data_IF_048899094046
#
_entry.id   IF_048899094046
#
_cell.length_a   1.000
_cell.length_b   1.000
_cell.length_c   1.000
_cell.angle_alpha   90.00
_cell.angle_beta   90.00
_cell.angle_gamma   90.00
#
_symmetry.space_group_name_H-M   'P 1'
#
loop_
_entity.id
_entity.type
_entity.pdbx_description
1 polymer ?
#
# COMPACT_ATOMS: atom_id res chain seq x y z
N UNK A 1 42.37 34.60 -54.20
CA UNK A 1 43.01 34.12 -52.99
C UNK A 1 42.51 34.75 -52.14
N UNK A 2 41.65 34.06 -51.18
CA UNK A 2 41.36 33.79 -49.89
C UNK A 2 41.34 32.62 -48.82
N UNK A 3 41.35 32.11 -48.05
CA UNK A 3 41.32 31.32 -46.96
C UNK A 3 40.12 29.98 -47.03
N UNK A 4 41.16 29.14 -46.93
CA UNK A 4 41.32 28.30 -45.63
C UNK A 4 40.09 27.51 -45.10
N UNK A 5 40.38 26.19 -45.06
CA UNK A 5 39.91 24.77 -44.66
C UNK A 5 39.99 25.15 -43.35
N UNK A 6 38.52 24.08 -42.45
CA UNK A 6 38.72 22.67 -41.87
C UNK A 6 37.29 22.90 -41.18
N UNK A 7 36.14 21.74 -41.85
CA UNK A 7 35.59 20.44 -41.21
C UNK A 7 35.09 20.26 -40.09
N UNK A 8 34.04 19.45 -39.63
CA UNK A 8 32.70 19.19 -39.54
C UNK A 8 31.96 19.06 -38.58
N UNK A 9 30.67 18.39 -38.48
CA UNK A 9 29.89 17.41 -37.38
C UNK A 9 29.34 18.58 -36.17
N UNK A 10 28.06 18.99 -36.89
CA UNK A 10 27.06 19.09 -36.08
C UNK A 10 25.80 18.23 -36.13
N UNK A 11 26.13 16.99 -35.57
CA UNK A 11 24.78 16.24 -35.88
C UNK A 11 23.67 16.90 -34.96
N UNK A 12 22.50 16.55 -35.91
CA UNK A 12 21.13 16.60 -35.41
C UNK A 12 20.22 15.68 -34.77
N UNK A 13 20.27 15.63 -33.31
CA UNK A 13 19.43 14.51 -32.70
C UNK A 13 18.34 15.50 -32.93
N UNK A 14 17.41 15.37 -33.69
CA UNK A 14 15.60 15.09 -32.92
C UNK A 14 14.93 14.14 -32.34
N UNK A 15 15.02 15.05 -30.93
CA UNK A 15 14.48 13.88 -30.00
C UNK A 15 13.00 13.31 -30.61
N UNK A 16 12.42 12.92 -30.90
CA UNK A 16 10.87 12.24 -30.84
C UNK A 16 10.16 12.33 -29.89
N UNK A 17 9.13 13.59 -30.01
CA UNK A 17 8.09 13.52 -29.16
C UNK A 17 7.25 12.35 -29.11
N UNK A 18 7.79 11.70 -28.05
CA UNK A 18 7.04 10.23 -27.82
C UNK A 18 5.95 10.47 -26.43
N UNK A 19 4.88 10.35 -26.41
CA UNK A 19 3.68 11.02 -25.80
C UNK A 19 4.10 9.40 -24.60
N UNK A 20 4.96 9.50 -23.77
CA UNK A 20 5.58 8.57 -23.23
C UNK A 20 4.39 9.12 -21.55
N UNK A 21 3.10 8.81 -21.23
CA UNK A 21 2.26 8.87 -20.10
C UNK A 21 3.18 7.61 -19.27
N UNK A 22 4.58 8.49 -18.04
CA UNK A 22 5.06 7.31 -17.31
C UNK A 22 3.73 6.90 -16.40
N UNK A 23 3.83 6.30 -15.76
CA UNK A 23 3.48 5.78 -14.64
C UNK A 23 3.75 6.18 -13.26
N UNK A 24 4.15 7.75 -13.58
CA UNK A 24 4.58 9.11 -12.36
C UNK A 24 2.70 9.51 -12.28
N UNK A 25 2.38 9.68 -13.63
CA UNK A 25 1.01 10.54 -13.70
C UNK A 25 -0.35 9.88 -12.40
N UNK A 26 0.37 9.65 -10.92
CA UNK A 26 -0.60 9.39 -10.30
C UNK A 26 -0.58 11.06 -9.90
N UNK A 27 -1.56 11.64 -10.30
CA UNK A 27 -2.22 13.16 -8.94
C UNK A 27 -2.09 12.71 -7.88
N UNK A 28 -1.32 12.10 -6.81
CA UNK A 28 -1.98 11.43 -5.59
C UNK A 28 -1.43 13.05 -4.72
N UNK A 29 -2.66 13.65 -4.98
CA UNK A 29 -2.65 15.00 -3.41
C UNK A 29 -2.72 14.48 -2.49
N UNK A 30 -1.14 14.63 -2.25
CA UNK A 30 -1.28 13.90 -0.52
C UNK A 30 -1.90 15.21 0.19
N UNK A 31 -3.34 15.28 0.26
CA UNK A 31 -4.13 16.58 1.08
C UNK A 31 -3.69 16.00 2.49
N UNK A 32 -2.99 16.76 3.39
CA UNK A 32 -2.67 16.99 4.80
C UNK A 32 -3.87 16.39 5.94
N UNK A 33 -3.78 15.15 6.19
CA UNK A 33 -5.24 14.72 6.85
C UNK A 33 -4.72 15.16 7.94
N UNK A 34 -6.17 15.12 9.00
CA UNK A 34 -6.26 15.68 10.44
C UNK A 34 -5.70 14.55 11.19
N UNK A 35 -5.09 14.37 12.23
CA UNK A 35 -4.36 13.34 13.17
C UNK A 35 -5.43 12.37 13.48
N UNK A 36 -5.70 11.17 13.20
CA UNK A 36 -6.40 10.17 14.24
C UNK A 36 -6.32 10.17 15.65
N UNK A 37 -7.28 10.46 16.07
CA UNK A 37 -7.33 10.94 17.73
C UNK A 37 -8.18 9.22 18.29
N UNK A 38 -7.10 9.05 19.35
CA UNK A 38 -8.27 8.13 20.05
C UNK A 38 -7.46 6.48 20.15
N UNK A 39 -6.48 6.45 19.02
CA UNK A 39 -5.76 4.95 18.64
C UNK A 39 -4.77 4.62 19.59
N UNK A 40 -3.96 5.58 20.47
CA UNK A 40 -3.18 5.72 21.96
C UNK A 40 -3.96 4.77 23.14
N UNK A 41 -5.26 5.30 22.80
CA UNK A 41 -5.94 4.50 24.31
C UNK A 41 -6.82 3.55 23.77
N UNK A 42 -6.80 2.53 22.26
CA UNK A 42 -7.52 1.65 22.17
C UNK A 42 -6.58 0.58 22.33
N UNK A 43 -7.40 -0.23 22.58
CA UNK A 43 -6.91 -1.89 23.48
C UNK A 43 -6.20 -2.54 22.01
N UNK A 44 -5.12 -2.88 22.02
CA UNK A 44 -4.67 -3.57 21.42
C UNK A 44 -5.18 -5.04 21.51
N UNK A 45 -5.63 -5.65 20.32
CA UNK A 45 -6.41 -6.91 20.08
C UNK A 45 -5.64 -8.07 19.20
N UNK A 46 -6.38 -9.39 19.76
CA UNK A 46 -5.30 -10.18 17.92
C UNK A 46 -5.61 -10.29 17.04
N UNK A 47 -4.64 -10.55 16.35
CA UNK A 47 -5.12 -10.40 14.83
C UNK A 47 -6.59 -10.64 14.37
N UNK A 48 -6.85 -11.76 14.89
CA UNK A 48 -8.28 -12.84 14.61
C UNK A 48 -9.23 -11.72 15.04
N UNK A 49 -8.65 -11.26 16.47
CA UNK A 49 -10.51 -10.61 17.18
C UNK A 49 -10.57 -8.97 16.30
N UNK A 50 -8.86 -8.18 15.86
CA UNK A 50 -9.63 -7.26 15.24
C UNK A 50 -10.43 -7.21 14.10
N UNK A 51 -10.07 -8.21 13.43
CA UNK A 51 -10.79 -8.26 11.92
C UNK A 51 -12.00 -8.62 11.68
N UNK A 52 -12.27 -9.55 13.14
CA UNK A 52 -13.49 -9.33 13.16
C UNK A 52 -14.00 -8.23 13.06
N UNK A 53 -13.98 -7.47 13.81
CA UNK A 53 -14.25 -6.06 13.62
C UNK A 53 -14.62 -5.28 11.97
N UNK A 54 -13.80 -5.78 11.26
CA UNK A 54 -13.60 -5.27 9.81
C UNK A 54 -14.40 -6.40 9.06
N UNK A 55 -15.27 -7.57 9.54
CA UNK A 55 -16.09 -7.91 8.89
C UNK A 55 -17.18 -7.60 7.65
N UNK A 56 -17.37 -6.49 8.37
CA UNK A 56 -18.98 -5.53 7.38
C UNK A 56 -18.40 -4.88 6.28
N UNK A 57 -16.42 -4.78 6.35
CA UNK A 57 -15.64 -3.81 4.94
C UNK A 57 -15.18 -5.00 4.37
N UNK A 58 -14.63 -6.20 4.90
CA UNK A 58 -14.17 -7.80 4.03
C UNK A 58 -14.83 -8.57 4.63
N UNK A 59 -15.67 -9.33 4.01
CA UNK A 59 -16.38 -10.55 4.02
C UNK A 59 -15.88 -11.58 4.40
N UNK A 60 -14.92 -12.07 3.73
CA UNK A 60 -14.17 -13.32 3.79
C UNK A 60 -12.94 -12.84 4.53
N UNK A 61 -12.26 -12.49 5.40
CA UNK A 61 -10.94 -11.65 6.04
C UNK A 61 -10.91 -12.45 7.21
N UNK A 62 -11.76 -13.14 8.30
CA UNK A 62 -11.54 -13.82 8.95
C UNK A 62 -11.13 -15.45 8.24
N UNK A 63 -11.73 -15.78 7.19
CA UNK A 63 -11.14 -17.05 6.68
C UNK A 63 -9.37 -16.87 6.35
N UNK A 64 -9.24 -15.49 5.78
CA UNK A 64 -7.58 -15.45 5.17
C UNK A 64 -7.11 -15.08 6.20
N UNK A 65 -7.31 -14.32 7.78
CA UNK A 65 -6.48 -14.90 8.89
C UNK A 65 -6.29 -16.49 9.54
N UNK A 66 -7.25 -16.82 9.25
CA UNK A 66 -7.08 -18.29 9.33
C UNK A 66 -6.09 -19.21 8.46
N UNK A 67 -6.35 -18.57 7.41
CA UNK A 67 -5.05 -19.29 5.98
C UNK A 67 -3.96 -18.36 5.96
N UNK A 68 -3.62 -17.25 6.53
CA UNK A 68 -2.23 -16.72 6.73
C UNK A 68 -1.80 -17.32 8.05
N UNK A 69 -2.79 -17.72 9.20
CA UNK A 69 -1.62 -17.98 10.77
C UNK A 69 -1.36 -19.72 10.49
N UNK A 70 -2.12 -20.30 9.41
CA UNK A 70 -1.17 -21.67 8.40
C UNK A 70 0.02 -21.48 7.84
N UNK A 71 0.37 -20.81 7.25
CA UNK A 71 1.15 -20.63 6.61
C UNK A 71 2.41 -19.69 7.32
N UNK A 72 2.25 -19.01 8.34
CA UNK A 72 3.23 -18.24 9.05
C UNK A 72 3.37 -18.85 10.48
N UNK A 73 5.03 -19.63 10.47
CA UNK A 73 5.45 -20.15 11.73
C UNK A 73 5.86 -19.28 12.31
N UNK A 74 6.20 -19.61 13.67
CA UNK A 74 6.69 -19.08 14.94
C UNK A 74 7.72 -19.99 15.58
N UNK A 75 8.89 -19.75 15.47
CA UNK A 75 9.36 -18.13 15.58
C UNK A 75 9.84 -18.42 13.95
N UNK A 76 9.99 -17.13 13.26
CA UNK A 76 10.29 -17.40 12.02
C UNK A 76 11.58 -16.27 12.36
N UNK A 77 12.22 -16.08 10.80
CA UNK A 77 13.84 -15.75 11.00
C UNK A 77 14.02 -14.18 10.62
N UNK A 78 12.64 -13.52 11.62
CA UNK A 78 12.83 -11.99 11.58
C UNK A 78 11.73 -11.79 13.07
N UNK A 79 11.73 -12.86 14.20
CA UNK A 79 11.34 -12.76 15.33
C UNK A 79 9.99 -12.25 15.62
N UNK A 80 8.79 -12.52 14.41
CA UNK A 80 7.84 -11.92 14.03
C UNK A 80 6.96 -12.46 15.09
N UNK A 81 5.69 -12.12 16.11
CA UNK A 81 4.98 -13.56 16.14
C UNK A 81 4.19 -14.08 15.49
N UNK A 82 3.75 -15.01 15.39
CA UNK A 82 2.09 -15.15 14.77
C UNK A 82 1.53 -14.24 13.91
N UNK A 83 0.89 -13.59 14.66
CA UNK A 83 0.26 -12.26 14.40
C UNK A 83 0.48 -11.59 13.38
N UNK A 84 2.00 -10.70 13.71
CA UNK A 84 2.66 -10.03 12.66
C UNK A 84 3.10 -10.66 11.52
N UNK A 85 2.99 -11.61 11.90
CA UNK A 85 3.73 -12.27 10.33
C UNK A 85 2.23 -12.42 9.34
N UNK A 86 1.69 -13.05 10.20
CA UNK A 86 -0.14 -13.39 9.26
C UNK A 86 -0.48 -11.77 8.92
N UNK A 87 -0.33 -10.76 9.80
CA UNK A 87 -0.83 -9.56 9.38
C UNK A 87 0.31 -8.84 7.88
N UNK A 88 1.71 -9.31 7.98
CA UNK A 88 2.15 -9.09 6.96
C UNK A 88 1.66 -9.63 5.38
N UNK A 89 1.32 -10.77 6.09
CA UNK A 89 1.29 -11.78 4.85
C UNK A 89 -0.32 -11.82 4.40
N UNK A 90 -1.00 -11.41 5.13
CA UNK A 90 -2.37 -10.88 4.94
C UNK A 90 -2.44 -9.52 3.68
N UNK A 91 -1.65 -8.77 4.15
CA UNK A 91 -1.28 -6.99 3.50
C UNK A 91 -0.71 -7.45 1.89
N UNK A 92 -0.16 -8.61 1.92
CA UNK A 92 0.87 -9.15 0.77
C UNK A 92 -0.29 -9.83 -0.13
N UNK A 93 -1.25 -10.61 0.33
CA UNK A 93 -2.01 -11.61 -0.59
C UNK A 93 -2.60 -10.62 -1.62
N UNK A 94 -2.78 -11.26 -2.92
CA UNK A 94 -3.66 -11.38 -3.42
C UNK A 94 -5.42 -11.62 -3.19
N UNK A 95 -6.31 -11.08 -2.99
CA UNK A 95 -7.54 -11.69 -2.79
C UNK A 95 -8.21 -11.27 -4.23
N UNK A 96 -9.24 -11.33 -4.41
CA UNK A 96 -10.43 -10.59 -5.25
C UNK A 96 -10.13 -9.14 -5.49
N UNK A 97 -10.11 -8.62 -6.37
CA UNK A 97 -9.98 -7.08 -6.89
C UNK A 97 -10.91 -6.39 -5.56
N UNK A 98 -12.16 -6.52 -5.34
CA UNK A 98 -12.04 -5.84 -3.98
C UNK A 98 -12.50 -6.21 -2.87
N UNK A 99 -11.66 -7.16 -2.52
CA UNK A 99 -11.89 -7.47 -1.15
C UNK A 99 -10.54 -7.79 -0.67
N UNK A 100 -9.11 -7.08 -1.66
CA UNK A 100 -7.53 -6.94 -1.03
C UNK A 100 -7.58 -6.17 0.34
N UNK A 101 -6.92 -6.63 1.24
CA UNK A 101 -6.75 -5.90 2.70
C UNK A 101 -5.92 -4.50 2.32
N UNK A 102 -4.91 -4.76 1.33
CA UNK A 102 -4.33 -3.52 1.28
C UNK A 102 -4.88 -2.39 0.87
N UNK A 103 -5.42 -3.04 -0.17
CA UNK A 103 -6.58 -1.96 -1.58
C UNK A 103 -7.25 -0.85 -0.30
N UNK A 104 -8.23 -1.66 0.53
CA UNK A 104 -9.04 -1.13 1.58
C UNK A 104 -8.55 -0.71 2.81
N UNK A 105 -7.42 -1.34 3.05
CA UNK A 105 -6.76 -0.23 4.29
C UNK A 105 -6.20 0.98 3.63
N UNK A 106 -5.85 0.85 2.70
CA UNK A 106 -4.87 2.73 1.78
C UNK A 106 -5.98 3.02 1.20
N UNK A 107 -7.07 2.63 1.08
CA UNK A 107 -8.32 3.60 0.88
C UNK A 107 -8.81 4.77 1.88
N UNK A 108 -8.96 3.65 3.21
CA UNK A 108 -9.04 3.86 4.94
C UNK A 108 -8.20 5.09 5.03
N UNK A 109 -6.83 4.64 4.71
CA UNK A 109 -5.88 5.78 5.15
C UNK A 109 -6.32 7.05 4.53
N UNK A 110 -6.74 6.87 3.25
CA UNK A 110 -6.39 8.49 2.22
C UNK A 110 -7.95 9.31 2.59
N UNK A 111 -8.73 8.67 3.27
CA UNK A 111 -10.16 8.96 3.52
C UNK A 111 -10.12 10.29 4.39
N UNK A 112 -10.86 11.35 4.01
CA UNK A 112 -10.39 12.57 4.53
C UNK A 112 -11.76 11.94 5.99
N UNK A 113 -12.57 11.28 5.80
CA UNK A 113 -13.41 11.07 7.30
C UNK A 113 -12.26 9.89 8.06
N UNK A 114 -12.07 10.58 9.09
CA UNK A 114 -10.77 10.15 10.04
C UNK A 114 -11.91 8.51 10.95
N UNK A 115 -13.05 8.50 10.60
CA UNK A 115 -13.88 7.65 11.66
C UNK A 115 -13.81 6.74 10.76
N UNK A 116 -13.58 6.55 9.77
CA UNK A 116 -13.47 5.45 8.99
C UNK A 116 -11.99 4.28 8.88
N UNK A 117 -10.96 4.98 9.90
CA UNK A 117 -10.04 4.84 9.83
C UNK A 117 -10.31 3.55 11.52
N UNK A 118 -11.00 4.33 12.39
CA UNK A 118 -11.34 3.86 13.63
C UNK A 118 -11.28 2.14 13.99
N UNK A 119 -12.30 1.52 12.94
CA UNK A 119 -12.16 0.05 12.75
C UNK A 119 -10.82 -0.40 12.92
N UNK A 120 -10.06 0.18 12.15
CA UNK A 120 -8.59 -0.18 11.90
C UNK A 120 -7.42 -0.56 13.36
N UNK A 121 -8.06 0.71 14.47
CA UNK A 121 -7.38 0.48 15.46
C UNK A 121 -6.85 -0.50 16.50
N UNK A 122 -7.73 -1.62 16.49
CA UNK A 122 -7.49 -3.00 17.35
C UNK A 122 -6.78 -3.41 16.98
N UNK A 123 -5.61 -3.44 15.82
CA UNK A 123 -4.14 -4.52 15.70
C UNK A 123 -3.36 -3.25 15.21
#
# INVERSE_FOLDING_TARGET
SSFSKNNPSNYQFAIMSGSGDRFTDIELENKRLSACCGYITWKLLSLADAMKELQGLLEEINYFVKEAKKHCLYPNEHNLTKDESAAVYIYTMEMSDDSCVYRVLNQTLRAEDRTKVRPWFGY
#
